data_IF_899511418166
#
_entry.id   IF_899511418166
#
_cell.length_a   1.000
_cell.length_b   1.000
_cell.length_c   1.000
_cell.angle_alpha   90.00
_cell.angle_beta   90.00
_cell.angle_gamma   90.00
#
_symmetry.space_group_name_H-M   'P 1'
#
loop_
_entity.id
_entity.type
_entity.pdbx_description
1 polymer ?
#
# COMPACT_ATOMS: atom_id res chain seq x y z
N UNK A 1 -21.01 3.00 12.81
CA UNK A 1 -20.05 2.35 12.36
C UNK A 1 -19.86 2.16 13.77
N UNK A 2 -19.77 0.23 13.66
CA UNK A 2 -19.76 0.28 14.59
C UNK A 2 -17.58 -0.06 15.08
N UNK A 3 -17.76 0.81 16.50
CA UNK A 3 -16.30 0.77 16.81
C UNK A 3 -15.68 -1.08 17.13
N UNK A 4 -14.79 -1.19 15.95
CA UNK A 4 -14.04 -2.65 16.31
C UNK A 4 -13.31 -2.27 17.51
N UNK A 5 -13.63 -3.09 18.91
CA UNK A 5 -13.09 -2.88 19.75
C UNK A 5 -11.49 -3.62 19.41
N UNK A 6 -10.49 -3.02 20.04
CA UNK A 6 -9.03 -3.34 19.94
C UNK A 6 -9.28 -4.79 20.67
N UNK A 7 -8.46 -6.25 20.34
CA UNK A 7 -8.81 -7.25 20.94
C UNK A 7 -7.28 -7.30 21.23
N UNK A 8 -6.61 -6.96 22.43
CA UNK A 8 -5.05 -7.54 22.66
C UNK A 8 -5.64 -9.27 23.00
N UNK A 9 -4.53 -9.89 21.85
CA UNK A 9 -4.12 -11.27 21.93
C UNK A 9 -3.01 -11.04 22.48
N UNK A 10 -3.23 -12.39 23.82
CA UNK A 10 -1.80 -12.94 24.93
C UNK A 10 -1.35 -14.22 24.32
N UNK A 11 -1.21 -14.18 23.13
CA UNK A 11 -0.87 -15.66 22.56
C UNK A 11 0.71 -15.70 21.87
N UNK A 12 0.93 -16.42 21.70
CA UNK A 12 2.60 -16.83 20.67
C UNK A 12 2.10 -16.35 19.25
N UNK A 13 2.50 -15.71 18.37
CA UNK A 13 2.60 -14.69 17.57
C UNK A 13 2.21 -15.91 15.98
N UNK A 14 3.02 -16.87 15.96
CA UNK A 14 3.32 -18.51 15.74
C UNK A 14 1.98 -19.04 15.64
N UNK A 15 0.90 -18.83 16.61
CA UNK A 15 -0.10 -20.28 16.99
C UNK A 15 -1.44 -19.07 16.51
N UNK A 16 -0.97 -17.50 15.84
CA UNK A 16 -1.99 -17.25 14.98
C UNK A 16 -2.69 -17.07 13.97
N UNK A 17 -3.96 -17.22 13.74
CA UNK A 17 -3.87 -17.28 12.39
C UNK A 17 -4.44 -15.78 11.69
N UNK A 18 -3.77 -15.07 11.27
CA UNK A 18 -3.43 -13.55 10.78
C UNK A 18 -5.18 -13.58 9.43
N UNK A 19 -5.07 -14.42 8.84
CA UNK A 19 -6.51 -14.09 8.34
C UNK A 19 -7.51 -14.26 8.89
N UNK A 20 -7.77 -14.96 9.77
CA UNK A 20 -8.93 -14.94 11.54
C UNK A 20 -8.98 -13.74 11.81
N UNK A 21 -7.57 -12.90 12.78
CA UNK A 21 -7.28 -11.73 13.33
C UNK A 21 -7.30 -10.44 12.52
N UNK A 22 -7.53 -10.93 10.99
CA UNK A 22 -7.59 -9.16 10.22
C UNK A 22 -8.75 -9.73 9.02
N UNK A 23 -9.50 -10.20 9.20
CA UNK A 23 -10.89 -10.52 8.38
C UNK A 23 -10.96 -8.85 7.64
N UNK A 24 -11.15 -9.40 6.24
CA UNK A 24 -11.93 -8.21 5.18
C UNK A 24 -13.25 -8.17 5.51
N UNK A 25 -14.02 -7.18 5.86
CA UNK A 25 -15.20 -6.91 6.23
C UNK A 25 -15.95 -6.89 4.86
N UNK A 26 -17.10 -7.62 5.36
CA UNK A 26 -18.47 -7.81 3.67
C UNK A 26 -18.73 -6.55 3.19
N UNK A 27 -18.73 -5.05 4.12
CA UNK A 27 -19.20 -3.55 3.86
C UNK A 27 -17.77 -3.18 3.05
N UNK A 28 -18.37 -2.76 1.73
CA UNK A 28 -17.28 -1.78 0.86
C UNK A 28 -18.19 -0.07 0.49
N UNK A 29 -17.08 0.74 0.96
CA UNK A 29 -16.17 0.34 1.00
C UNK A 29 -14.93 0.05 2.18
N UNK A 30 -13.61 -0.28 2.42
CA UNK A 30 -12.80 0.02 3.39
C UNK A 30 -11.35 0.05 3.26
N UNK A 31 -10.98 1.19 4.57
CA UNK A 31 -9.94 1.35 4.12
C UNK A 31 -8.88 0.85 6.01
N UNK A 32 -8.04 -0.06 5.88
CA UNK A 32 -7.32 -0.04 6.86
C UNK A 32 -5.86 0.57 6.63
N UNK A 33 -5.11 1.25 7.69
CA UNK A 33 -4.26 1.94 7.67
C UNK A 33 -3.22 0.50 8.80
N UNK A 34 -2.02 0.77 7.84
CA UNK A 34 -0.94 -0.09 8.75
C UNK A 34 0.09 0.97 9.21
N UNK A 35 0.70 0.98 10.23
CA UNK A 35 1.74 1.96 11.09
C UNK A 35 2.77 1.33 12.20
N UNK A 36 4.00 1.22 11.40
CA UNK A 36 5.04 0.94 12.46
C UNK A 36 5.35 2.38 13.50
N UNK A 37 5.58 1.86 14.82
CA UNK A 37 6.62 3.06 15.17
C UNK A 37 7.28 2.44 16.35
N UNK A 38 8.55 2.89 16.58
CA UNK A 38 9.19 2.32 17.80
C UNK A 38 8.61 2.86 19.29
N UNK A 39 9.57 3.05 20.20
CA UNK A 39 8.53 3.15 21.55
C UNK A 39 8.27 4.86 21.67
N UNK A 40 9.96 5.36 21.36
CA UNK A 40 10.85 6.80 21.21
C UNK A 40 9.59 7.20 19.80
N UNK A 41 8.43 6.72 18.97
CA UNK A 41 7.66 7.78 18.31
C UNK A 41 8.20 8.05 16.64
N UNK A 42 9.10 7.53 16.83
CA UNK A 42 10.04 7.29 15.16
C UNK A 42 9.12 6.39 14.26
N UNK A 43 9.07 6.52 13.09
CA UNK A 43 8.29 5.61 12.25
C UNK A 43 9.73 5.28 11.48
N UNK A 44 10.55 5.44 10.97
CA UNK A 44 11.83 4.95 10.01
C UNK A 44 13.49 5.00 11.03
N UNK A 45 13.50 3.87 10.94
CA UNK A 45 15.31 3.55 11.35
C UNK A 45 16.17 4.77 11.40
N UNK A 46 17.62 4.46 11.76
CA UNK A 46 18.42 5.73 11.09
C UNK A 46 18.89 5.01 9.39
N UNK A 47 18.53 4.32 9.15
CA UNK A 47 18.68 4.18 7.34
C UNK A 47 17.47 5.23 6.98
N UNK A 48 16.58 5.72 7.37
CA UNK A 48 15.30 6.36 7.20
C UNK A 48 14.17 5.57 6.41
N UNK A 49 14.10 4.08 6.73
CA UNK A 49 13.74 3.21 6.49
C UNK A 49 12.60 2.72 7.86
N UNK A 50 11.44 2.52 7.08
CA UNK A 50 10.30 1.53 7.92
C UNK A 50 11.01 -0.07 8.54
N UNK A 51 11.52 -0.73 7.54
CA UNK A 51 11.88 -1.59 7.08
C UNK A 51 12.62 -2.32 8.45
N UNK A 52 13.64 -1.30 8.54
CA UNK A 52 14.51 -1.58 9.45
C UNK A 52 13.83 -1.57 11.08
N UNK A 53 12.69 -0.89 11.27
CA UNK A 53 12.17 -1.11 12.68
C UNK A 53 10.99 -2.18 12.21
N UNK A 54 10.81 -2.68 11.24
CA UNK A 54 9.75 -4.10 11.18
C UNK A 54 10.45 -5.55 11.63
N UNK A 55 9.87 -6.08 12.38
CA UNK A 55 9.68 -7.27 12.59
C UNK A 55 9.85 -8.37 11.40
N UNK A 56 9.98 -9.65 11.80
CA UNK A 56 9.42 -10.86 11.07
C UNK A 56 7.79 -10.91 11.10
N UNK A 57 7.37 -11.07 12.10
CA UNK A 57 6.10 -10.59 12.52
C UNK A 57 4.99 -9.85 12.14
N UNK A 58 5.64 -8.39 12.10
CA UNK A 58 5.14 -7.33 11.19
C UNK A 58 5.28 -7.71 10.17
N UNK A 59 5.84 -7.93 9.49
CA UNK A 59 6.13 -7.73 7.97
C UNK A 59 5.23 -8.82 7.58
N UNK A 60 4.63 -10.65 8.29
CA UNK A 60 3.50 -11.22 8.26
C UNK A 60 2.26 -10.89 8.23
N UNK A 61 1.73 -9.58 9.14
CA UNK A 61 0.88 -9.07 9.62
C UNK A 61 0.75 -8.43 7.77
N UNK A 62 1.52 -7.34 7.77
CA UNK A 62 1.55 -6.25 6.73
C UNK A 62 1.19 -7.07 5.29
N UNK A 63 1.65 -8.60 5.00
CA UNK A 63 1.45 -9.25 4.13
C UNK A 63 -0.02 -9.98 4.24
N UNK A 64 -0.57 -10.46 4.95
CA UNK A 64 -1.91 -10.65 5.27
C UNK A 64 -2.90 -9.58 4.74
N UNK A 65 -2.41 -8.39 5.80
CA UNK A 65 -3.18 -7.07 4.99
C UNK A 65 -3.45 -6.87 4.04
N UNK A 66 -1.87 -6.86 2.82
CA UNK A 66 -2.22 -6.82 1.57
C UNK A 66 -2.82 -7.99 1.14
N UNK A 67 -3.00 -9.15 1.12
CA UNK A 67 -3.31 -10.29 0.21
C UNK A 67 -4.41 -9.83 -0.37
N UNK A 68 -5.68 -10.31 0.45
CA UNK A 68 -7.08 -9.66 -0.41
C UNK A 68 -7.17 -8.24 -0.50
N UNK A 69 -6.73 -7.16 -0.37
CA UNK A 69 -6.86 -5.69 -0.95
C UNK A 69 -6.56 -5.29 -2.56
N UNK A 70 -7.85 -4.80 -2.85
CA UNK A 70 -7.91 -4.25 -3.97
C UNK A 70 -6.76 -3.01 -4.07
N UNK A 71 -6.19 -2.35 -3.35
CA UNK A 71 -5.35 -1.04 -3.58
C UNK A 71 -4.83 -1.58 -2.42
N UNK A 72 -3.06 -0.95 -2.84
CA UNK A 72 -2.08 -0.65 -1.72
C UNK A 72 -1.74 1.21 -1.83
N UNK A 73 -2.10 1.78 -0.76
CA UNK A 73 -2.10 3.72 -0.98
C UNK A 73 -0.46 4.02 -0.11
N UNK A 74 0.01 4.67 -1.00
CA UNK A 74 1.21 4.86 -0.12
C UNK A 74 2.08 6.42 -0.38
N UNK A 75 2.40 7.32 0.10
CA UNK A 75 2.83 8.57 -0.53
C UNK A 75 4.23 8.20 -1.34
N UNK A 76 4.43 9.04 -1.89
CA UNK A 76 5.92 9.48 -2.79
C UNK A 76 6.69 9.30 -1.90
N UNK A 77 6.99 9.88 -0.78
CA UNK A 77 7.97 9.49 0.09
C UNK A 77 8.67 8.10 0.56
N UNK A 78 7.44 7.44 0.90
CA UNK A 78 7.36 6.34 1.12
C UNK A 78 7.67 5.41 0.07
N UNK A 79 7.18 5.89 -1.09
CA UNK A 79 7.78 4.65 -2.62
C UNK A 79 9.51 4.83 -2.55
N UNK A 80 9.90 6.26 -2.33
CA UNK A 80 11.35 6.55 -2.31
C UNK A 80 12.26 6.05 -1.74
N UNK A 81 11.80 5.90 -0.42
CA UNK A 81 12.54 5.75 0.90
C UNK A 81 12.54 3.99 0.88
N UNK A 82 11.55 3.41 0.69
CA UNK A 82 11.42 1.91 0.71
C UNK A 82 11.70 1.11 -0.44
N UNK A 83 12.05 1.72 -1.18
CA UNK A 83 11.88 0.88 -2.30
C UNK A 83 10.98 0.00 -2.90
N UNK A 84 10.28 0.19 -3.13
CA UNK A 84 8.45 -0.85 -3.38
C UNK A 84 9.07 -1.64 -4.41
N UNK A 85 9.00 -2.89 -4.60
CA UNK A 85 9.29 -4.16 -5.12
C UNK A 85 7.55 -3.97 -6.19
N UNK A 86 7.58 -4.84 -7.42
CA UNK A 86 6.62 -4.85 -7.96
C UNK A 86 5.56 -5.61 -7.54
N UNK A 87 4.09 -4.93 -7.61
CA UNK A 87 2.98 -5.57 -6.65
C UNK A 87 2.24 -7.16 -7.45
N UNK A 88 2.48 -8.08 -6.91
CA UNK A 88 2.55 -9.18 -7.68
C UNK A 88 1.57 -10.28 -6.45
N UNK A 89 0.50 -10.93 -6.29
CA UNK A 89 0.05 -11.54 -5.83
C UNK A 89 0.66 -12.58 -5.71
N UNK A 90 0.78 -13.32 -4.73
CA UNK A 90 1.72 -14.72 -4.46
C UNK A 90 0.90 -15.94 -5.00
N UNK A 91 1.25 -16.71 -4.99
CA UNK A 91 0.58 -18.10 -6.11
C UNK A 91 -0.35 -18.81 -5.30
N UNK A 92 -0.25 -18.57 -3.93
CA UNK A 92 -1.38 -19.26 -3.09
C UNK A 92 -2.50 -18.46 -2.74
N UNK A 93 -2.32 -17.20 -3.15
CA UNK A 93 -3.46 -16.35 -2.53
C UNK A 93 -4.43 -16.18 -3.93
N UNK A 94 -3.66 -16.48 -5.63
CA UNK A 94 -4.47 -16.37 -6.79
C UNK A 94 -5.89 -16.97 -6.66
N UNK A 95 -6.22 -18.33 -5.99
CA UNK A 95 -7.46 -18.73 -6.44
C UNK A 95 -8.41 -18.21 -5.58
N UNK A 96 -7.78 -17.72 -4.06
CA UNK A 96 -8.80 -16.56 -3.33
C UNK A 96 -8.97 -15.58 -3.84
N UNK A 97 -8.44 -14.85 -4.76
CA UNK A 97 -8.53 -13.60 -5.07
C UNK A 97 -9.88 -13.73 -6.45
N UNK A 98 -9.19 -14.99 -7.07
CA UNK A 98 -10.40 -15.09 -8.08
C UNK A 98 -11.32 -15.52 -7.85
N UNK A 99 -11.86 -16.26 -6.27
CA UNK A 99 -13.39 -16.70 -5.60
C UNK A 99 -13.92 -15.08 -5.22
N UNK A 100 -13.09 -14.33 -4.86
CA UNK A 100 -13.88 -13.30 -4.37
C UNK A 100 -14.20 -12.15 -5.47
N UNK A 101 -13.35 -12.21 -6.97
CA UNK A 101 -14.18 -11.28 -7.79
C UNK A 101 -12.75 -10.24 -7.69
N UNK A 102 -11.83 -10.56 -6.94
CA UNK A 102 -10.94 -9.41 -6.86
C UNK A 102 -9.87 -9.60 -8.44
N UNK A 103 -9.50 -8.61 -8.38
CA UNK A 103 -7.91 -8.34 -9.66
C UNK A 103 -6.87 -9.74 -9.11
N UNK A 104 -6.04 -9.56 -10.46
CA UNK A 104 -5.29 -10.92 -10.14
C UNK A 104 -4.05 -10.19 -9.01
N UNK A 105 -3.68 -9.00 -8.75
CA UNK A 105 -2.86 -8.59 -7.75
C UNK A 105 -3.84 -7.22 -7.49
N UNK A 106 -3.20 -6.97 -6.20
CA UNK A 106 -3.66 -5.32 -5.84
C UNK A 106 -2.59 -4.15 -6.34
N UNK A 107 -3.31 -3.20 -7.08
CA UNK A 107 -2.84 -1.88 -7.84
C UNK A 107 -2.26 -1.08 -6.50
N UNK A 108 -0.43 -0.71 -6.81
CA UNK A 108 -0.05 0.37 -6.00
C UNK A 108 -0.85 1.85 -6.72
N UNK A 109 -1.27 2.35 -5.21
CA UNK A 109 -1.38 3.87 -5.92
C UNK A 109 -0.47 4.87 -5.04
N UNK A 110 0.13 5.48 -5.29
CA UNK A 110 1.05 6.56 -4.98
C UNK A 110 0.20 7.98 -4.94
N UNK A 111 0.27 8.84 -3.89
CA UNK A 111 -0.27 9.76 -3.70
C UNK A 111 1.09 10.60 -4.17
N UNK A 112 1.08 12.01 -4.37
CA UNK A 112 2.14 12.95 -5.41
C UNK A 112 1.88 13.99 -5.89
N UNK A 113 2.22 15.18 -5.08
CA UNK A 113 1.69 16.40 -5.59
C UNK A 113 2.97 16.69 -6.74
N UNK A 114 4.15 16.54 -6.66
CA UNK A 114 4.76 17.06 -7.24
C UNK A 114 5.24 16.25 -8.29
N UNK A 115 4.82 14.84 -8.66
CA UNK A 115 5.11 13.82 -9.64
C UNK A 115 6.79 13.56 -10.26
N UNK A 116 7.48 13.84 -9.00
CA UNK A 116 8.55 13.67 -8.56
C UNK A 116 8.87 12.00 -8.15
N UNK A 117 8.90 10.93 -9.12
CA UNK A 117 8.87 9.57 -8.53
C UNK A 117 9.93 8.89 -9.55
N UNK A 118 10.21 7.60 -8.90
CA UNK A 118 11.75 7.00 -9.43
C UNK A 118 10.99 6.65 -10.23
N UNK A 119 10.63 6.81 -11.60
CA UNK A 119 9.89 5.72 -12.60
C UNK A 119 11.11 4.82 -13.43
N UNK A 120 12.00 4.91 -13.53
CA UNK A 120 13.02 3.90 -13.73
C UNK A 120 12.48 2.20 -12.72
N UNK A 121 12.28 2.65 -11.83
CA UNK A 121 12.02 1.73 -10.80
C UNK A 121 11.37 0.06 -11.23
N UNK A 122 11.56 -1.01 -11.06
CA UNK A 122 10.26 -2.07 -11.30
C UNK A 122 9.60 -2.07 -10.87
N UNK A 123 9.02 -1.38 -10.16
CA UNK A 123 7.73 -1.27 -9.53
C UNK A 123 6.67 -0.79 -10.32
N UNK A 124 7.22 0.32 -11.10
CA UNK A 124 6.43 0.90 -12.17
C UNK A 124 6.02 -0.07 -13.92
N UNK A 125 6.89 -1.14 -13.62
CA UNK A 125 7.23 -1.49 -15.19
C UNK A 125 6.83 -3.35 -15.30
N UNK A 126 7.40 -4.05 -14.26
CA UNK A 126 6.92 -5.15 -13.57
C UNK A 126 5.60 -5.91 -12.66
N UNK A 127 5.09 -4.65 -12.31
CA UNK A 127 3.78 -4.89 -11.30
C UNK A 127 2.50 -5.77 -11.99
N UNK A 128 1.85 -6.41 -11.94
CA UNK A 128 0.87 -6.94 -12.13
C UNK A 128 -0.22 -6.36 -12.90
N UNK A 129 -0.88 -5.43 -12.64
CA UNK A 129 -1.78 -4.10 -12.65
C UNK A 129 -0.71 -2.90 -12.98
N UNK A 130 -0.78 -1.81 -13.96
CA UNK A 130 -0.09 -0.76 -14.01
C UNK A 130 -0.23 0.54 -12.89
N UNK A 131 0.60 1.02 -11.95
CA UNK A 131 0.11 1.30 -10.77
C UNK A 131 -0.81 2.91 -11.15
N UNK A 132 -1.60 3.31 -10.00
CA UNK A 132 -1.96 4.65 -10.28
C UNK A 132 -1.23 5.94 -9.31
N UNK A 133 -1.10 6.94 -9.98
CA UNK A 133 -0.61 8.58 -9.49
C UNK A 133 -1.94 9.32 -8.94
N UNK A 134 -1.81 9.49 -7.70
CA UNK A 134 -2.91 10.70 -7.17
C UNK A 134 -2.43 11.55 -7.11
N UNK A 135 -2.83 12.90 -8.04
CA UNK A 135 -2.28 14.37 -7.82
C UNK A 135 -3.03 15.49 -7.98
N UNK A 136 -2.77 16.50 -7.67
CA UNK A 136 -3.55 17.70 -7.86
C UNK A 136 -3.49 18.38 -9.11
N UNK A 137 -4.85 18.66 -9.58
CA UNK A 137 -5.20 19.10 -11.20
C UNK A 137 -4.33 20.80 -12.02
N UNK A 138 -3.83 21.04 -10.95
CA UNK A 138 -2.51 22.07 -11.03
C UNK A 138 -1.07 21.48 -11.21
N UNK A 139 -0.88 20.09 -11.54
CA UNK A 139 0.23 19.63 -11.86
C UNK A 139 0.96 19.91 -13.02
N UNK A 140 1.98 20.28 -13.14
CA UNK A 140 2.83 20.96 -14.43
C UNK A 140 2.43 19.65 -15.65
N UNK A 141 1.70 20.24 -16.37
CA UNK A 141 1.51 19.50 -17.62
C UNK A 141 2.83 18.68 -18.37
N UNK A 142 4.03 18.64 -18.76
CA UNK A 142 5.43 18.32 -18.56
C UNK A 142 5.25 16.88 -17.61
N UNK A 143 4.99 17.21 -15.78
CA UNK A 143 4.93 16.37 -15.58
C UNK A 143 4.26 15.04 -15.61
N UNK A 144 2.72 15.69 -16.02
CA UNK A 144 1.52 14.79 -16.39
C UNK A 144 2.06 13.71 -17.38
N UNK A 145 2.26 14.53 -18.84
CA UNK A 145 2.61 13.76 -19.83
C UNK A 145 3.61 12.43 -19.32
N UNK A 146 5.01 12.59 -18.43
CA UNK A 146 5.74 12.03 -17.75
C UNK A 146 5.12 10.76 -17.19
N UNK A 147 4.75 11.16 -16.25
CA UNK A 147 3.54 10.48 -15.49
C UNK A 147 2.73 8.98 -16.25
N UNK A 148 2.21 9.62 -16.89
CA UNK A 148 1.51 9.22 -18.40
C UNK A 148 2.24 8.11 -18.83
N UNK A 149 3.14 8.08 -18.89
CA UNK A 149 3.74 7.34 -19.65
C UNK A 149 3.95 5.77 -18.60
N UNK A 150 4.55 5.52 -17.76
CA UNK A 150 4.53 4.85 -16.65
C UNK A 150 3.48 4.56 -15.53
N UNK A 151 2.27 5.40 -15.19
CA UNK A 151 1.30 5.26 -14.74
C UNK A 151 0.08 5.65 -14.96
N UNK A 152 -1.36 5.30 -14.39
CA UNK A 152 -2.95 5.77 -14.79
C UNK A 152 -2.74 6.95 -13.77
N UNK A 153 -2.89 8.15 -14.47
CA UNK A 153 -2.86 9.60 -13.27
C UNK A 153 -3.92 9.84 -13.03
N UNK A 154 -4.60 9.65 -11.73
CA UNK A 154 -5.98 10.73 -11.95
C UNK A 154 -5.66 11.86 -11.05
N UNK A 155 -6.51 12.84 -11.58
CA UNK A 155 -6.53 14.15 -10.96
C UNK A 155 -7.62 14.64 -10.28
N UNK A 156 -7.20 15.21 -8.88
CA UNK A 156 -8.27 15.78 -7.98
C UNK A 156 -8.08 17.36 -8.12
N UNK A 157 -9.55 18.01 -7.74
CA UNK A 157 -9.72 19.34 -7.75
C UNK A 157 -8.16 19.97 -7.09
N UNK A 158 -8.00 21.50 -7.66
CA UNK A 158 -7.26 22.03 -6.40
C UNK A 158 -5.71 22.07 -6.39
N UNK A 159 -4.92 22.41 -5.58
CA UNK A 159 -3.62 22.54 -6.26
C UNK A 159 -2.95 21.80 -4.24
N UNK A 160 -3.72 21.03 -4.14
CA UNK A 160 -3.42 19.82 -3.37
C UNK A 160 -3.80 18.30 -3.67
N UNK A 161 -3.35 17.16 -2.80
CA UNK A 161 -4.01 16.22 -2.84
C UNK A 161 -4.44 15.99 -1.48
N UNK A 162 -5.57 16.02 -1.14
CA UNK A 162 -6.37 16.08 0.13
C UNK A 162 -6.98 14.67 0.63
N UNK A 163 -6.26 13.98 1.19
CA UNK A 163 -6.61 12.67 1.73
C UNK A 163 -7.89 12.17 1.93
#
# INVERSE_FOLDING_TARGET
MSAVEPRLVAAPLDSIDLAAAYPWPDSTPWIRAMMLLSLDGAVAGADGRSGSLSSATDRAVLAEVRRLSDVVLIGAGTLRAERYRPMKARAEDAAERSRLGLASAPVLAIVSRSLDLPWDEPVFRESARRPLVLTAQSAPAAALAVAGQHAEVITVPGDDVDP
#
